data_IF_059075803128
#
_entry.id   IF_059075803128
#
_cell.length_a   1.000
_cell.length_b   1.000
_cell.length_c   1.000
_cell.angle_alpha   90.00
_cell.angle_beta   90.00
_cell.angle_gamma   90.00
#
_symmetry.space_group_name_H-M   'P 1'
#
loop_
_entity.id
_entity.type
_entity.pdbx_description
1 polymer ?
#
# COMPACT_ATOMS: atom_id res chain seq x y z
N UNK A 1 -41.23 1.09 -8.59
CA UNK A 1 -40.64 0.36 -9.34
C UNK A 1 -39.28 0.61 -10.33
N UNK A 2 -38.57 0.50 -10.36
CA UNK A 2 -37.38 0.52 -9.46
C UNK A 2 -36.42 1.05 -10.15
N UNK A 3 -35.42 2.07 -9.15
CA UNK A 3 -34.08 2.34 -9.73
C UNK A 3 -33.05 1.57 -9.77
N UNK A 4 -33.16 0.67 -10.65
CA UNK A 4 -31.84 0.08 -10.97
C UNK A 4 -30.89 0.61 -11.44
N UNK A 5 -29.90 0.70 -10.69
CA UNK A 5 -28.49 1.60 -10.25
C UNK A 5 -27.88 1.35 -11.47
N UNK A 6 -27.63 2.68 -11.96
CA UNK A 6 -26.48 2.75 -13.17
C UNK A 6 -24.88 2.05 -12.41
N UNK A 7 -25.04 1.45 -12.31
CA UNK A 7 -23.55 0.45 -11.45
C UNK A 7 -23.08 0.04 -12.63
N UNK A 8 -22.15 1.08 -13.65
CA UNK A 8 -21.51 0.24 -14.89
C UNK A 8 -20.99 -1.15 -14.90
N UNK A 9 -20.53 -1.63 -16.10
CA UNK A 9 -20.92 -2.63 -16.44
C UNK A 9 -18.97 -3.55 -15.52
N UNK A 10 -18.74 -4.65 -15.70
CA UNK A 10 -17.82 -5.39 -14.90
C UNK A 10 -16.63 -4.98 -15.95
N UNK A 11 -16.60 -4.59 -16.84
CA UNK A 11 -15.41 -4.01 -17.48
C UNK A 11 -14.81 -2.68 -17.18
N UNK A 12 -16.30 -1.52 -17.09
CA UNK A 12 -15.99 -0.52 -16.76
C UNK A 12 -15.21 -0.13 -14.94
N UNK A 13 -15.85 -0.96 -13.91
CA UNK A 13 -15.42 -1.31 -12.91
C UNK A 13 -13.78 -1.56 -12.52
N UNK A 14 -13.14 -2.58 -13.74
CA UNK A 14 -11.99 -3.16 -13.81
C UNK A 14 -11.37 -1.83 -13.81
N UNK A 15 -11.48 -1.00 -15.24
CA UNK A 15 -11.13 0.06 -15.87
C UNK A 15 -10.42 1.00 -15.18
N UNK A 16 -11.50 1.31 -14.41
CA UNK A 16 -11.21 2.34 -13.14
C UNK A 16 -10.64 2.13 -11.64
N UNK A 17 -10.61 0.60 -11.52
CA UNK A 17 -9.81 0.35 -10.63
C UNK A 17 -7.93 0.07 -11.05
N UNK A 18 -8.28 -0.45 -11.89
CA UNK A 18 -6.50 0.16 -12.89
C UNK A 18 -6.28 1.05 -12.85
N UNK A 19 -6.98 2.55 -13.08
CA UNK A 19 -6.61 3.75 -13.78
C UNK A 19 -6.70 4.38 -11.77
N UNK A 20 -7.50 3.72 -10.76
CA UNK A 20 -6.96 4.35 -9.50
C UNK A 20 -5.76 3.39 -9.10
N UNK A 21 -5.39 2.40 -9.11
CA UNK A 21 -3.57 1.92 -9.07
C UNK A 21 -2.96 2.43 -9.76
N UNK A 22 -2.95 3.35 -10.92
CA UNK A 22 -2.21 3.44 -11.87
C UNK A 22 -1.31 5.11 -10.76
N UNK A 23 -2.45 5.77 -10.68
CA UNK A 23 -2.30 6.96 -10.51
C UNK A 23 -1.65 6.75 -8.55
N UNK A 24 -2.53 6.27 -7.50
CA UNK A 24 -1.36 5.59 -6.91
C UNK A 24 -0.18 5.53 -6.94
N UNK A 25 0.56 4.56 -7.67
CA UNK A 25 1.71 4.19 -7.97
C UNK A 25 2.53 5.26 -8.08
N UNK A 26 1.69 6.64 -8.99
CA UNK A 26 2.52 7.58 -9.04
C UNK A 26 3.02 8.73 -7.56
N UNK A 27 1.79 8.05 -6.73
CA UNK A 27 1.82 8.82 -5.30
C UNK A 27 3.06 8.32 -4.41
N UNK A 28 3.74 7.15 -4.71
CA UNK A 28 4.72 6.36 -4.00
C UNK A 28 5.97 6.63 -5.34
N UNK A 29 7.70 6.84 -4.55
CA UNK A 29 8.53 6.76 -5.55
C UNK A 29 9.02 5.43 -6.30
N UNK A 30 10.21 5.62 -7.61
CA UNK A 30 10.36 4.66 -7.78
C UNK A 30 10.70 3.40 -7.28
N UNK A 31 11.89 3.93 -6.31
CA UNK A 31 12.31 3.05 -5.20
C UNK A 31 12.19 3.48 -3.35
N UNK A 32 12.46 2.55 -2.48
CA UNK A 32 11.90 2.91 -1.23
C UNK A 32 13.73 2.33 -0.60
N UNK A 33 14.21 2.87 0.17
CA UNK A 33 15.12 2.15 1.53
C UNK A 33 14.80 1.39 2.32
N UNK A 34 15.87 0.23 2.06
CA UNK A 34 15.25 -1.00 3.04
C UNK A 34 15.47 -0.45 4.59
N UNK A 35 14.71 -0.27 5.44
CA UNK A 35 14.99 -0.15 6.53
C UNK A 35 16.33 -0.84 7.63
N UNK A 36 16.62 -2.04 6.92
CA UNK A 36 17.50 -3.01 7.90
C UNK A 36 19.01 -2.66 7.41
N UNK A 37 19.33 -2.98 5.69
CA UNK A 37 20.69 -2.63 5.01
C UNK A 37 20.69 -1.87 4.33
N UNK A 38 19.81 -0.86 4.22
CA UNK A 38 19.74 0.35 3.59
C UNK A 38 19.60 0.71 2.44
N UNK A 39 19.41 -0.91 1.62
CA UNK A 39 20.15 -0.92 0.10
C UNK A 39 18.68 -0.26 -0.55
N UNK A 40 18.70 0.11 -2.11
CA UNK A 40 17.34 0.21 -2.85
C UNK A 40 16.72 -0.81 -3.20
N UNK A 41 15.25 -0.67 -2.73
CA UNK A 41 14.28 -1.40 -3.30
C UNK A 41 13.17 -1.14 -4.17
N UNK A 42 13.61 -1.08 -5.53
CA UNK A 42 12.67 -1.55 -6.95
C UNK A 42 11.28 -1.90 -7.17
N UNK A 43 11.66 -2.95 -6.66
CA UNK A 43 10.01 -4.17 -6.64
C UNK A 43 9.26 -3.69 -5.71
N UNK A 44 8.14 -2.92 -6.17
CA UNK A 44 7.45 -2.34 -5.12
C UNK A 44 6.10 -2.82 -5.97
N UNK A 45 5.81 -3.71 -4.60
CA UNK A 45 4.10 -3.97 -5.18
C UNK A 45 2.81 -2.63 -4.17
N UNK A 46 2.43 -2.21 -4.79
CA UNK A 46 1.76 -1.07 -4.62
C UNK A 46 0.00 -1.14 -4.37
N UNK A 47 -0.76 -0.96 -3.15
CA UNK A 47 -1.37 -1.26 -2.99
C UNK A 47 -2.76 0.04 -2.20
N UNK A 48 -3.76 -0.04 -2.25
CA UNK A 48 -4.99 0.45 -1.54
C UNK A 48 -4.83 -0.03 -0.14
N UNK A 49 -4.57 0.59 0.98
CA UNK A 49 -5.00 -0.08 2.48
C UNK A 49 -6.59 0.30 2.24
N UNK A 50 -7.43 -0.45 2.35
CA UNK A 50 -8.83 -0.65 3.20
C UNK A 50 -8.85 -0.74 4.52
N UNK A 51 -9.87 -0.36 5.54
CA UNK A 51 -9.86 -0.64 6.93
C UNK A 51 -8.88 0.11 7.58
N UNK A 52 -7.76 0.66 7.28
CA UNK A 52 -7.10 1.25 8.36
C UNK A 52 -7.34 2.71 8.00
N UNK A 53 -8.09 3.30 9.35
CA UNK A 53 -8.19 4.70 9.20
C UNK A 53 -6.98 5.40 9.58
N UNK A 54 -6.56 6.48 8.57
CA UNK A 54 -6.25 7.72 8.34
C UNK A 54 -4.75 6.85 7.37
N UNK A 55 -4.95 5.82 6.89
CA UNK A 55 -4.01 5.18 5.83
C UNK A 55 -5.09 5.07 4.50
N UNK A 56 -3.98 5.40 3.09
CA UNK A 56 -4.52 5.75 1.68
C UNK A 56 -4.37 4.04 1.27
N UNK A 57 -3.06 3.88 1.50
CA UNK A 57 -2.18 3.19 0.85
C UNK A 57 -1.08 2.63 1.37
N UNK A 58 -0.23 1.56 0.44
CA UNK A 58 1.21 1.13 0.42
C UNK A 58 1.61 0.48 -0.38
N UNK A 59 2.85 0.87 -0.18
CA UNK A 59 4.00 0.05 -0.99
C UNK A 59 4.95 -0.88 -0.65
N UNK A 60 5.12 -1.95 -0.50
CA UNK A 60 5.89 -2.91 0.04
C UNK A 60 6.76 -3.77 -1.09
N UNK A 61 8.41 -4.07 -0.46
CA UNK A 61 9.26 -4.29 -1.43
C UNK A 61 9.79 -5.68 -0.34
N UNK A 62 10.45 -6.66 -1.28
CA UNK A 62 11.44 -7.53 -0.51
C UNK A 62 12.96 -6.90 -0.65
N UNK A 63 14.06 -6.74 -0.21
CA UNK A 63 14.95 -6.08 0.17
C UNK A 63 16.05 -7.44 -0.34
N UNK A 64 16.90 -7.60 -1.12
CA UNK A 64 18.17 -8.60 -2.09
C UNK A 64 18.74 -8.76 0.08
N UNK A 65 18.33 -8.15 0.85
CA UNK A 65 18.85 -8.88 1.99
C UNK A 65 18.36 -9.87 2.82
N UNK A 66 16.84 -9.70 2.29
CA UNK A 66 15.82 -11.01 2.61
C UNK A 66 14.65 -9.68 3.60
N UNK A 67 14.94 -9.03 3.77
CA UNK A 67 13.81 -8.22 4.75
C UNK A 67 13.05 -7.75 3.99
N UNK A 68 11.79 -7.40 4.51
CA UNK A 68 10.54 -6.68 3.69
C UNK A 68 10.49 -5.23 4.26
N UNK A 69 10.32 -4.38 3.41
CA UNK A 69 10.29 -2.93 3.86
C UNK A 69 8.97 -2.56 3.22
N UNK A 70 7.96 -1.12 4.42
CA UNK A 70 6.53 -0.96 3.56
C UNK A 70 6.93 0.32 4.01
N UNK A 71 6.49 1.47 2.85
CA UNK A 71 5.93 2.65 2.80
C UNK A 71 4.28 2.87 2.69
N UNK A 72 3.87 4.11 3.44
CA UNK A 72 2.65 4.18 3.65
C UNK A 72 2.56 5.76 3.51
N UNK A 73 1.17 5.77 2.62
CA UNK A 73 0.62 6.81 2.35
C UNK A 73 -0.63 7.16 3.20
N UNK A 74 -0.83 8.11 3.76
CA UNK A 74 -2.32 8.65 4.65
C UNK A 74 -1.89 9.78 5.37
N UNK A 75 -2.95 10.31 6.66
CA UNK A 75 -2.92 11.14 6.98
C UNK A 75 -2.22 10.91 8.14
N UNK A 76 -0.94 12.15 9.19
CA UNK A 76 0.36 11.52 10.08
C UNK A 76 -0.01 10.27 10.84
N UNK A 77 -1.20 10.81 11.70
CA UNK A 77 -1.17 9.91 13.03
C UNK A 77 -1.49 8.23 12.39
N UNK A 78 -2.64 8.43 11.30
CA UNK A 78 -2.87 6.73 10.92
C UNK A 78 -1.55 6.45 9.96
N UNK A 79 -0.44 6.84 9.43
CA UNK A 79 0.56 6.62 9.11
C UNK A 79 1.64 5.67 10.35
N UNK A 80 1.54 7.07 11.17
CA UNK A 80 2.15 6.78 12.74
C UNK A 80 1.52 5.35 13.33
N UNK A 81 0.27 5.29 13.14
CA UNK A 81 -0.14 4.23 13.76
C UNK A 81 0.00 2.53 12.98
N UNK A 82 -0.19 2.85 11.93
CA UNK A 82 -0.06 1.61 10.93
C UNK A 82 1.69 1.31 10.92
N UNK A 83 2.86 2.18 11.24
CA UNK A 83 4.21 1.78 11.17
C UNK A 83 3.96 1.01 12.58
N UNK A 84 3.38 1.58 13.33
CA UNK A 84 3.37 0.63 15.24
C UNK A 84 2.80 -0.73 14.97
N UNK A 85 1.37 -0.58 14.41
CA UNK A 85 1.52 -1.96 14.26
C UNK A 85 1.78 -2.69 13.37
N UNK A 86 2.37 -2.60 12.62
CA UNK A 86 3.48 -3.60 11.44
C UNK A 86 4.79 -3.79 12.16
N UNK A 87 5.27 -2.97 13.09
CA UNK A 87 6.49 -3.53 13.81
C UNK A 87 5.84 -4.52 15.13
N UNK A 88 5.23 -4.27 15.46
CA UNK A 88 4.33 -5.02 16.82
C UNK A 88 4.35 -6.61 15.64
N UNK A 89 3.42 -6.59 14.72
CA UNK A 89 3.60 -7.71 13.97
C UNK A 89 4.38 -8.88 13.17
N UNK A 90 5.74 -7.93 13.00
CA UNK A 90 6.83 -8.00 12.70
C UNK A 90 7.57 -8.88 14.02
N UNK A 91 8.01 -8.34 14.75
CA UNK A 91 8.60 -8.56 16.33
C UNK A 91 7.85 -9.98 16.61
N UNK A 92 6.07 -10.06 16.71
CA UNK A 92 5.68 -11.29 16.95
C UNK A 92 6.15 -12.65 16.36
N UNK A 93 6.45 -12.34 14.76
CA UNK A 93 6.87 -13.43 13.85
C UNK A 93 8.02 -13.55 14.07
N UNK A 94 8.90 -13.46 15.32
CA UNK A 94 10.59 -13.50 15.03
C UNK A 94 11.60 -13.00 14.05
N UNK A 95 10.76 -12.26 13.56
CA UNK A 95 12.17 -11.71 12.93
C UNK A 95 13.11 -11.06 13.36
#
# INVERSE_FOLDING_TARGET
MGQAKRRGSLQERVDAAKAQLVELRKSFPETITCNDCQGEIADLEVSYVRDVPGVIAAARGRCACGSTTAAFIGDREGVIAAGDALEQVLERQGA
#
